data_IF_882003354307
#
_entry.id   IF_882003354307
#
_cell.length_a   1.000
_cell.length_b   1.000
_cell.length_c   1.000
_cell.angle_alpha   90.00
_cell.angle_beta   90.00
_cell.angle_gamma   90.00
#
_symmetry.space_group_name_H-M   'P 1'
#
loop_
_entity.id
_entity.type
_entity.pdbx_description
1 polymer ?
#
# COMPACT_ATOMS: atom_id res chain seq x y z
N UNK A 1 33.79 1.33 1.81
CA UNK A 1 34.69 1.94 2.61
C UNK A 1 34.25 2.27 3.95
N UNK A 2 34.50 2.85 5.05
CA UNK A 2 33.97 3.12 5.96
C UNK A 2 33.90 5.11 6.04
N UNK A 3 33.05 5.62 5.85
CA UNK A 3 32.43 7.04 5.41
C UNK A 3 33.76 7.43 6.39
N UNK A 4 34.29 8.65 6.33
CA UNK A 4 35.13 9.26 7.16
C UNK A 4 33.89 10.56 7.52
N UNK A 5 33.34 10.62 8.52
CA UNK A 5 32.17 11.23 9.41
C UNK A 5 31.15 10.85 9.68
N UNK A 6 31.03 9.61 10.05
CA UNK A 6 29.51 8.80 10.24
C UNK A 6 28.92 9.84 11.45
N UNK A 7 27.86 9.73 11.51
CA UNK A 7 27.07 10.35 12.90
C UNK A 7 27.64 9.66 13.87
N UNK A 8 28.07 9.89 14.96
CA UNK A 8 28.23 9.45 16.66
C UNK A 8 26.96 8.60 17.07
N UNK A 9 25.86 9.19 17.07
CA UNK A 9 24.43 8.31 17.26
C UNK A 9 24.53 7.34 16.67
N UNK A 10 24.75 7.09 15.44
CA UNK A 10 24.46 6.34 14.14
C UNK A 10 25.27 4.95 14.62
N UNK A 11 26.70 5.23 14.75
CA UNK A 11 27.82 4.45 14.65
C UNK A 11 27.55 3.77 16.53
N UNK A 12 26.93 4.85 17.49
CA UNK A 12 26.89 4.09 18.94
C UNK A 12 25.91 2.89 18.70
N UNK A 13 24.39 3.09 18.22
CA UNK A 13 23.59 2.78 18.04
C UNK A 13 23.69 0.91 16.93
N UNK A 14 24.75 1.48 15.86
CA UNK A 14 24.87 -0.23 15.20
C UNK A 14 25.75 -0.79 15.91
N UNK A 15 26.17 -0.36 16.59
CA UNK A 15 27.49 -1.10 17.82
C UNK A 15 26.31 -1.63 19.15
N UNK A 16 25.57 -1.10 19.34
CA UNK A 16 24.99 -1.65 20.29
C UNK A 16 23.85 -2.64 19.55
N UNK A 17 23.52 -2.32 18.34
CA UNK A 17 22.71 -3.54 17.79
C UNK A 17 23.24 -5.06 17.58
N UNK A 18 24.57 -4.92 17.30
CA UNK A 18 25.75 -5.74 17.00
C UNK A 18 26.48 -6.51 18.31
N UNK A 19 25.95 -5.89 19.32
CA UNK A 19 26.36 -6.54 20.36
C UNK A 19 25.34 -7.21 21.71
N UNK A 20 24.19 -7.20 21.13
CA UNK A 20 23.19 -7.28 21.95
C UNK A 20 22.14 -8.34 21.36
N UNK A 21 21.72 -9.27 22.51
CA UNK A 21 21.17 -10.09 22.21
C UNK A 21 19.82 -10.08 20.96
N UNK A 22 19.27 -10.67 20.14
CA UNK A 22 18.12 -10.76 19.37
C UNK A 22 17.24 -9.99 19.60
N UNK A 23 16.35 -10.14 21.07
CA UNK A 23 15.53 -10.21 21.45
C UNK A 23 15.47 -8.45 21.80
N UNK A 24 16.63 -7.92 21.96
CA UNK A 24 16.46 -6.73 22.74
C UNK A 24 16.62 -5.61 21.70
N UNK A 25 17.36 -5.95 20.12
CA UNK A 25 17.29 -5.41 18.79
C UNK A 25 16.43 -4.66 18.30
N UNK A 26 15.25 -5.30 18.68
CA UNK A 26 13.72 -4.00 18.05
C UNK A 26 13.60 -2.84 18.68
N UNK A 27 13.90 -3.29 19.82
CA UNK A 27 13.83 -1.74 20.77
C UNK A 27 14.88 -1.14 20.84
N UNK A 28 16.21 -1.38 20.26
CA UNK A 28 17.73 -0.62 20.29
C UNK A 28 17.16 -0.07 19.02
N UNK A 29 16.57 -0.75 17.99
CA UNK A 29 16.50 0.05 16.52
C UNK A 29 15.40 1.04 16.91
N UNK A 30 14.24 1.11 17.97
CA UNK A 30 13.34 2.14 17.64
C UNK A 30 13.93 3.70 18.47
N UNK A 31 15.26 3.56 18.77
CA UNK A 31 16.22 4.66 19.28
C UNK A 31 16.25 5.87 17.52
N UNK A 32 16.21 4.93 16.35
CA UNK A 32 16.55 5.62 14.86
C UNK A 32 15.42 6.71 14.65
N UNK A 33 14.30 6.14 15.36
CA UNK A 33 12.83 7.36 15.42
C UNK A 33 13.22 8.59 15.94
N UNK A 34 13.58 9.02 17.28
CA UNK A 34 14.11 10.12 17.74
C UNK A 34 15.48 10.58 16.99
N UNK A 35 16.25 9.85 16.43
CA UNK A 35 18.03 10.68 15.72
C UNK A 35 17.24 11.61 14.42
N UNK A 36 16.32 10.36 13.87
CA UNK A 36 15.29 10.98 12.67
C UNK A 36 14.19 12.10 12.74
N UNK A 37 14.05 12.16 13.85
CA UNK A 37 12.86 13.20 13.71
C UNK A 37 13.50 14.46 14.75
N UNK A 38 14.43 14.04 15.21
CA UNK A 38 15.03 15.25 15.92
C UNK A 38 16.26 16.30 14.76
N UNK A 39 16.18 15.15 13.36
CA UNK A 39 16.88 16.20 12.45
C UNK A 39 15.45 17.18 11.09
N UNK A 40 16.40 18.27 11.39
CA UNK A 40 15.56 19.25 10.16
C UNK A 40 14.72 18.09 8.81
N UNK A 41 13.35 18.08 8.14
CA UNK A 41 13.20 17.48 7.01
C UNK A 41 13.92 18.35 6.21
N UNK A 42 14.32 17.54 4.81
CA UNK A 42 15.34 18.20 3.72
C UNK A 42 16.60 18.40 4.33
N UNK A 43 16.95 18.47 5.11
CA UNK A 43 18.75 18.76 5.42
C UNK A 43 19.39 18.12 5.25
N UNK A 44 20.87 18.44 4.76
CA UNK A 44 22.21 17.53 4.29
C UNK A 44 22.47 16.74 5.48
N UNK A 45 22.27 17.37 6.84
CA UNK A 45 22.90 16.37 7.82
C UNK A 45 21.35 15.10 7.92
N UNK A 46 20.03 15.18 7.23
CA UNK A 46 18.83 14.22 7.62
C UNK A 46 19.68 13.57 6.16
N UNK A 47 19.47 13.18 5.07
CA UNK A 47 20.61 12.94 3.95
C UNK A 47 21.84 11.62 4.60
N UNK A 48 22.45 12.65 5.14
CA UNK A 48 24.17 12.05 5.79
C UNK A 48 23.46 11.30 6.71
N UNK A 49 22.58 11.38 7.37
CA UNK A 49 22.31 10.75 8.35
C UNK A 49 21.62 9.08 8.17
N UNK A 50 20.35 9.38 7.13
CA UNK A 50 19.96 8.22 6.31
C UNK A 50 21.10 7.25 5.36
N UNK A 51 21.92 7.65 4.92
CA UNK A 51 23.29 7.06 4.78
C UNK A 51 24.13 6.38 5.78
N UNK A 52 24.42 6.99 6.60
CA UNK A 52 24.80 5.88 8.01
C UNK A 52 23.86 5.09 8.21
N UNK A 53 22.79 5.17 8.32
CA UNK A 53 21.74 4.14 8.86
C UNK A 53 21.53 2.89 7.71
N UNK A 54 21.73 3.18 6.37
CA UNK A 54 22.17 2.45 5.34
C UNK A 54 23.69 1.55 5.07
N UNK A 55 24.73 2.47 5.84
CA UNK A 55 26.11 1.77 5.68
C UNK A 55 26.54 0.94 6.85
N UNK A 56 25.76 1.15 7.56
CA UNK A 56 25.66 0.37 9.08
C UNK A 56 24.48 -0.97 9.08
N UNK A 57 24.12 -1.23 8.10
CA UNK A 57 23.27 -2.39 7.58
C UNK A 57 21.73 -2.21 8.59
N UNK A 58 21.38 -0.78 9.11
CA UNK A 58 20.46 -0.83 10.45
C UNK A 58 19.03 -0.59 9.59
N UNK A 59 18.79 -0.33 8.26
CA UNK A 59 17.49 -1.25 7.25
C UNK A 59 17.48 -2.20 7.49
N UNK A 60 18.75 -2.80 6.87
CA UNK A 60 18.51 -4.60 6.67
C UNK A 60 17.90 -5.43 8.45
N UNK A 61 18.96 -4.82 9.43
CA UNK A 61 18.01 -4.76 10.57
C UNK A 61 16.58 -4.91 11.03
N UNK A 62 15.84 -3.83 10.31
CA UNK A 62 14.63 -2.93 10.58
C UNK A 62 13.71 -4.16 9.85
N UNK A 63 14.41 -4.50 8.55
CA UNK A 63 13.56 -5.19 7.49
C UNK A 63 13.09 -6.88 8.18
N UNK A 64 14.62 -7.45 9.04
CA UNK A 64 14.97 -8.63 9.36
C UNK A 64 13.77 -8.82 10.70
N UNK A 65 13.98 -7.84 11.42
CA UNK A 65 12.66 -7.91 12.72
C UNK A 65 11.26 -8.08 11.95
N UNK A 66 11.21 -7.02 10.78
CA UNK A 66 9.54 -7.25 10.85
C UNK A 66 9.29 -8.59 9.58
N UNK A 67 10.17 -9.25 9.30
CA UNK A 67 10.23 -10.61 8.84
C UNK A 67 9.88 -11.59 9.47
N UNK A 68 10.15 -11.54 10.88
CA UNK A 68 10.22 -12.48 11.89
C UNK A 68 8.51 -12.71 12.27
N UNK A 69 8.20 -13.89 13.21
CA UNK A 69 7.31 -13.93 14.24
C UNK A 69 6.68 -12.98 14.98
N UNK A 70 5.25 -12.02 14.77
CA UNK A 70 5.76 -10.55 15.53
C UNK A 70 5.00 -11.16 16.92
N UNK A 71 4.72 -12.26 17.28
CA UNK A 71 4.73 -12.69 18.39
C UNK A 71 5.88 -13.17 19.41
N UNK A 72 7.11 -13.14 18.91
CA UNK A 72 8.37 -12.76 19.58
C UNK A 72 8.88 -11.65 19.83
N UNK A 73 8.64 -10.50 19.04
CA UNK A 73 8.85 -9.22 19.43
C UNK A 73 8.65 -8.15 20.35
N UNK A 74 9.37 -8.23 21.31
CA UNK A 74 9.36 -7.16 22.75
C UNK A 74 8.45 -6.12 22.04
N UNK A 75 7.19 -5.69 22.96
CA UNK A 75 5.99 -4.64 22.57
C UNK A 75 5.14 -4.91 21.60
N UNK A 76 5.54 -6.25 20.80
CA UNK A 76 4.45 -6.81 19.45
C UNK A 76 3.90 -5.85 18.50
N UNK A 77 3.20 -5.49 18.24
CA UNK A 77 2.23 -4.18 16.85
C UNK A 77 2.54 -2.97 17.32
N UNK A 78 2.76 -2.48 18.40
CA UNK A 78 3.44 -1.41 18.50
C UNK A 78 4.99 -1.01 18.20
N UNK A 79 5.51 -2.43 19.04
CA UNK A 79 6.99 -2.09 18.22
C UNK A 79 7.38 -2.11 16.84
N UNK A 80 6.35 -2.84 16.12
CA UNK A 80 6.68 -3.44 14.50
C UNK A 80 5.80 -2.21 13.78
N UNK A 81 4.78 -1.57 14.26
CA UNK A 81 4.53 -0.72 13.42
C UNK A 81 5.09 1.12 13.62
N UNK A 82 6.34 1.00 14.54
CA UNK A 82 7.14 1.66 14.42
C UNK A 82 7.87 1.73 13.88
N UNK A 83 8.60 0.17 13.51
CA UNK A 83 9.97 0.02 13.08
C UNK A 83 9.60 -0.03 11.53
N UNK A 84 8.37 -0.07 11.24
CA UNK A 84 7.75 -0.27 9.63
C UNK A 84 7.80 1.52 9.30
N UNK A 85 7.21 2.34 10.12
CA UNK A 85 7.33 3.53 10.03
C UNK A 85 9.27 4.24 9.81
N UNK A 86 10.03 3.36 10.47
CA UNK A 86 11.48 4.23 10.51
C UNK A 86 11.89 3.83 8.95
N UNK A 87 11.76 2.16 8.80
CA UNK A 87 12.05 1.68 7.58
C UNK A 87 11.73 2.25 6.60
N UNK A 88 10.39 2.75 6.02
CA UNK A 88 9.58 3.22 5.26
C UNK A 88 10.18 5.05 5.49
N UNK A 89 10.74 5.64 5.94
CA UNK A 89 11.37 6.81 6.20
C UNK A 89 12.33 6.90 6.21
N UNK A 90 13.60 6.04 6.74
CA UNK A 90 14.64 6.31 6.31
C UNK A 90 15.09 5.41 4.56
N UNK A 91 14.26 4.38 3.86
CA UNK A 91 14.50 4.40 2.62
C UNK A 91 13.85 5.77 1.66
N UNK A 92 12.97 6.54 1.75
CA UNK A 92 12.43 7.22 0.83
C UNK A 92 13.60 9.05 1.18
N UNK A 93 14.46 9.17 -0.08
CA UNK A 93 14.95 9.78 -0.15
C UNK A 93 16.80 9.74 -0.08
N UNK A 94 16.93 8.44 0.48
CA UNK A 94 18.36 7.49 0.51
C UNK A 94 19.08 7.92 -0.83
N UNK A 95 20.03 7.81 -0.65
CA UNK A 95 21.11 8.00 -1.67
C UNK A 95 22.04 6.85 -1.56
N UNK A 96 22.07 5.95 -2.05
CA UNK A 96 22.71 4.69 -1.77
C UNK A 96 23.92 4.13 -1.95
N UNK A 97 24.40 5.14 -3.27
CA UNK A 97 25.38 5.54 -3.84
C UNK A 97 26.13 3.92 -4.55
N UNK A 98 27.17 3.34 -4.16
CA UNK A 98 27.43 2.09 -4.80
C UNK A 98 26.87 0.71 -4.50
N UNK A 99 25.79 0.46 -3.88
CA UNK A 99 24.90 -0.39 -3.46
C UNK A 99 23.76 0.04 -3.98
N UNK A 100 23.27 0.78 -5.20
CA UNK A 100 22.44 1.15 -5.54
C UNK A 100 21.22 -0.06 -6.23
N UNK A 101 22.04 -0.94 -6.89
CA UNK A 101 21.40 -2.01 -7.38
C UNK A 101 20.61 -2.66 -6.24
N UNK A 102 21.51 -3.44 -5.40
CA UNK A 102 20.89 -4.00 -3.91
C UNK A 102 19.71 -3.37 -3.60
N UNK A 103 19.55 -2.11 -3.09
CA UNK A 103 18.76 -1.50 -2.86
C UNK A 103 17.47 -1.29 -3.45
N UNK A 104 17.65 -0.96 -4.54
CA UNK A 104 16.46 -0.65 -5.59
C UNK A 104 15.80 -1.94 -6.08
N UNK A 105 16.85 -2.75 -6.57
CA UNK A 105 15.78 -4.25 -6.56
C UNK A 105 15.97 -5.43 -5.70
N UNK A 106 16.55 -5.10 -4.65
CA UNK A 106 16.24 -6.58 -3.41
C UNK A 106 15.36 -5.86 -2.52
N UNK A 107 16.25 -4.97 -1.72
CA UNK A 107 16.13 -4.32 -0.33
C UNK A 107 14.25 -3.35 -0.22
N UNK A 108 14.05 -2.82 -1.36
CA UNK A 108 12.75 -2.08 -1.64
C UNK A 108 11.79 -2.86 -1.53
N UNK A 109 11.94 -3.80 -2.62
CA UNK A 109 10.74 -4.31 -2.97
C UNK A 109 10.54 -5.90 -1.80
N UNK A 110 11.48 -6.24 -0.92
CA UNK A 110 11.24 -7.21 0.17
C UNK A 110 10.50 -6.42 1.21
N UNK A 111 11.19 -4.67 1.07
CA UNK A 111 10.16 -3.75 2.24
C UNK A 111 8.98 -3.60 1.99
N UNK A 112 8.30 -3.70 0.78
CA UNK A 112 6.99 -3.36 0.36
C UNK A 112 6.53 -4.53 0.59
N UNK A 113 7.24 -5.74 0.05
CA UNK A 113 6.45 -7.11 0.20
C UNK A 113 5.94 -7.35 1.72
N UNK A 114 6.56 -7.20 2.75
CA UNK A 114 6.75 -7.37 4.33
C UNK A 114 5.76 -6.29 4.65
N UNK A 115 5.45 -5.46 4.45
CA UNK A 115 4.50 -4.63 4.95
C UNK A 115 2.68 -5.28 4.63
N UNK A 116 3.07 -5.52 2.94
CA UNK A 116 2.06 -6.24 2.84
C UNK A 116 1.37 -7.26 3.82
N UNK A 117 2.60 -8.16 3.70
CA UNK A 117 2.54 -9.17 4.84
C UNK A 117 1.99 -9.19 6.03
N UNK A 118 2.74 -8.15 7.01
CA UNK A 118 1.88 -7.08 7.76
C UNK A 118 0.65 -7.02 8.32
N UNK A 119 0.61 -6.38 6.81
CA UNK A 119 -1.08 -5.60 6.61
C UNK A 119 -2.21 -6.90 6.99
N UNK A 120 -1.74 -8.55 5.95
CA UNK A 120 -2.38 -9.67 5.62
C UNK A 120 -2.56 -10.43 7.04
N UNK A 121 -1.15 -9.84 8.17
CA UNK A 121 -1.61 -10.50 9.62
C UNK A 121 -2.20 -9.71 10.33
N UNK A 122 -2.19 -8.15 10.19
CA UNK A 122 -2.90 -7.37 11.53
C UNK A 122 -4.78 -7.76 11.04
N UNK A 123 -4.83 -7.76 9.59
CA UNK A 123 -6.12 -8.06 9.17
C UNK A 123 -6.99 -9.57 9.67
N UNK A 124 -5.90 -10.67 9.58
CA UNK A 124 -6.60 -11.88 10.42
C UNK A 124 -6.30 -11.43 11.86
N UNK A 125 -5.56 -11.16 12.42
CA UNK A 125 -6.04 -10.75 13.88
C UNK A 125 -7.23 -9.62 14.12
N UNK A 126 -7.32 -8.69 13.25
CA UNK A 126 -8.79 -8.06 13.55
C UNK A 126 -9.89 -8.63 13.01
N UNK A 127 -10.19 -9.49 12.32
CA UNK A 127 -11.67 -10.17 11.66
C UNK A 127 -11.54 -11.26 13.03
N UNK A 128 -9.95 -11.93 13.70
CA UNK A 128 -10.79 -12.96 14.89
C UNK A 128 -10.73 -12.27 15.93
N UNK A 129 -10.68 -10.80 16.65
CA UNK A 129 -10.58 -10.11 17.45
C UNK A 129 -12.28 -10.42 18.14
N UNK A 130 -11.96 -10.03 19.61
CA UNK A 130 -13.45 -10.43 20.09
C UNK A 130 -14.34 -9.06 20.65
N UNK A 131 -12.98 -8.27 21.07
CA UNK A 131 -13.12 -6.98 21.61
C UNK A 131 -12.97 -5.92 21.03
N UNK A 132 -14.04 -4.75 21.08
CA UNK A 132 -14.23 -3.32 20.13
C UNK A 132 -13.00 -2.76 20.26
N UNK A 133 -11.92 -2.61 21.57
CA UNK A 133 -10.99 -1.83 21.96
C UNK A 133 -9.43 -2.48 21.17
N UNK A 134 -9.69 -4.01 21.39
CA UNK A 134 -8.77 -4.24 20.92
C UNK A 134 -8.39 -4.20 19.24
N UNK A 135 -10.06 -4.33 18.90
CA UNK A 135 -9.99 -3.94 17.34
C UNK A 135 -9.36 -2.47 16.79
N UNK A 136 -10.24 -1.35 17.85
CA UNK A 136 -9.42 -0.47 17.30
C UNK A 136 -7.72 -0.18 17.37
N UNK A 137 -7.09 -0.79 18.64
CA UNK A 137 -5.59 -0.77 18.48
C UNK A 137 -4.88 -1.93 17.26
N UNK A 138 -5.67 -2.69 16.79
CA UNK A 138 -5.85 -3.67 15.90
C UNK A 138 -5.65 -2.37 13.84
N UNK A 139 -6.84 -1.93 14.35
CA UNK A 139 -7.36 -1.15 13.20
C UNK A 139 -5.95 0.12 12.77
N UNK A 140 -5.92 0.71 14.21
CA UNK A 140 -4.57 1.54 14.45
C UNK A 140 -3.31 1.05 14.25
N UNK A 141 -3.04 0.09 13.95
CA UNK A 141 -1.51 -0.62 13.79
C UNK A 141 -1.68 -0.51 11.90
N UNK A 142 -2.78 -0.87 11.92
CA UNK A 142 -2.93 -1.15 10.05
C UNK A 142 -3.56 -0.16 9.47
N UNK A 143 -3.54 1.19 9.89
CA UNK A 143 -3.54 2.21 9.14
C UNK A 143 -1.98 2.66 8.95
N UNK A 144 -0.74 2.41 10.38
CA UNK A 144 -0.03 2.39 10.00
C UNK A 144 1.25 2.19 9.26
N UNK A 145 0.76 0.98 9.16
CA UNK A 145 1.96 0.28 8.23
C UNK A 145 0.83 0.22 6.63
N UNK A 146 -0.39 0.50 6.73
CA UNK A 146 -0.87 1.06 5.26
C UNK A 146 -0.12 2.62 4.72
N UNK A 147 -0.16 3.55 6.21
CA UNK A 147 0.43 4.85 5.87
C UNK A 147 2.23 4.32 5.38
N UNK A 148 2.48 3.86 5.86
CA UNK A 148 3.99 3.58 5.83
C UNK A 148 4.39 2.92 4.57
N UNK A 149 3.64 2.12 3.93
CA UNK A 149 3.74 1.63 2.80
C UNK A 149 3.55 2.77 1.49
N UNK A 150 1.89 3.31 1.92
CA UNK A 150 2.15 4.93 0.99
C UNK A 150 3.29 5.71 1.12
N UNK A 151 3.90 5.75 2.14
CA UNK A 151 4.77 6.93 2.04
C UNK A 151 6.00 6.22 1.24
N UNK A 152 6.77 4.81 1.16
CA UNK A 152 7.62 3.85 0.71
C UNK A 152 7.30 4.51 -0.79
N UNK A 153 5.94 4.02 -1.35
CA UNK A 153 5.88 3.97 -3.05
C UNK A 153 5.69 5.83 -3.23
N UNK A 154 5.46 6.79 -2.69
CA UNK A 154 6.11 8.27 -2.66
C UNK A 154 7.08 8.37 -3.19
N UNK A 155 7.73 7.56 -2.57
CA UNK A 155 9.60 7.66 -2.69
C UNK A 155 9.98 6.81 -3.98
N UNK A 156 9.29 6.06 -3.69
CA UNK A 156 9.75 4.81 -4.98
C UNK A 156 8.39 4.46 -5.62
N UNK A 157 8.31 5.11 -6.72
CA UNK A 157 6.67 4.75 -7.71
C UNK A 157 7.19 3.45 -8.18
N UNK A 158 8.31 2.91 -8.73
CA UNK A 158 8.75 1.92 -9.79
C UNK A 158 8.34 0.85 -8.35
N UNK A 159 7.46 0.65 -6.87
CA UNK A 159 7.37 -0.15 -6.00
C UNK A 159 5.73 -0.20 -6.68
N UNK A 160 4.94 0.50 -7.12
CA UNK A 160 3.67 0.32 -7.65
C UNK A 160 3.59 -1.02 -8.21
N UNK A 161 4.32 -1.32 -8.96
CA UNK A 161 4.01 -2.57 -9.86
C UNK A 161 3.75 -3.50 -9.12
N UNK A 162 5.04 -3.53 -8.43
CA UNK A 162 5.62 -5.09 -7.25
C UNK A 162 3.82 -4.98 -6.26
N UNK A 163 3.93 -3.76 -5.40
CA UNK A 163 2.87 -3.59 -4.92
C UNK A 163 1.39 -4.43 -5.37
N UNK A 164 1.43 -3.66 -6.35
CA UNK A 164 -0.46 -4.42 -7.13
C UNK A 164 -0.38 -5.72 -7.62
N UNK A 165 0.67 -5.98 -8.19
CA UNK A 165 1.26 -7.79 -8.45
C UNK A 165 0.97 -8.88 -7.08
N UNK A 166 1.12 -8.49 -5.99
CA UNK A 166 1.61 -8.98 -5.14
C UNK A 166 -0.12 -9.62 -4.47
N UNK A 167 -0.54 -11.32 -4.06
CA UNK A 167 -0.80 -12.07 -3.86
C UNK A 167 -1.54 -10.99 -2.65
N UNK A 168 -1.02 -10.82 -1.20
CA UNK A 168 -1.38 -10.36 -0.35
C UNK A 168 -1.74 -9.05 -0.09
N UNK A 169 -1.52 -7.97 -1.54
CA UNK A 169 -2.53 -7.02 -2.00
C UNK A 169 -3.74 -7.30 -2.75
N UNK A 170 -3.95 -8.46 -3.24
CA UNK A 170 -4.89 -8.84 -3.66
C UNK A 170 -6.18 -9.07 -2.22
N UNK A 171 -4.84 -10.15 -1.65
CA UNK A 171 -6.33 -10.87 -0.26
C UNK A 171 -6.51 -9.42 0.40
N UNK A 172 -5.57 -8.49 0.37
CA UNK A 172 -5.73 -7.42 1.78
C UNK A 172 -7.28 -6.83 1.01
N UNK A 173 -7.18 -6.78 -0.17
CA UNK A 173 -8.55 -6.67 -1.31
C UNK A 173 -9.55 -6.67 -1.02
N UNK A 174 -9.76 -8.10 -1.04
CA UNK A 174 -10.98 -8.96 -1.10
C UNK A 174 -11.44 -9.40 0.47
N UNK A 175 -11.47 -8.40 1.50
CA UNK A 175 -11.92 -8.37 2.66
C UNK A 175 -13.02 -8.01 2.73
N UNK A 176 -14.00 -8.59 3.87
CA UNK A 176 -15.40 -8.15 3.82
C UNK A 176 -15.35 -7.53 5.00
N UNK A 177 -14.35 -7.04 5.89
CA UNK A 177 -14.26 -6.23 6.35
C UNK A 177 -14.16 -4.53 6.06
N UNK A 178 -15.59 -3.58 6.44
CA UNK A 178 -15.82 -2.62 5.56
C UNK A 178 -14.51 -1.56 6.38
N UNK A 179 -13.93 -1.76 7.97
CA UNK A 179 -12.87 -0.82 8.28
C UNK A 179 -11.50 -1.04 7.40
N UNK A 180 -11.24 -2.45 7.35
CA UNK A 180 -10.31 -2.27 6.46
C UNK A 180 -9.89 -2.49 4.75
N UNK A 181 -11.31 -3.07 4.63
CA UNK A 181 -11.50 -2.59 2.92
C UNK A 181 -11.87 -1.20 2.79
N UNK A 182 -12.12 -0.27 3.37
CA UNK A 182 -11.89 0.82 3.36
C UNK A 182 -10.56 1.20 3.55
N UNK A 183 -9.72 0.68 3.97
CA UNK A 183 -8.51 1.71 4.59
C UNK A 183 -7.56 1.54 3.08
N UNK A 184 -7.36 -0.06 2.96
CA UNK A 184 -7.03 -1.25 1.40
C UNK A 184 -7.10 -0.15 -0.21
N UNK A 185 -8.93 0.00 -0.21
CA UNK A 185 -8.88 0.71 -0.53
C UNK A 185 -8.99 2.03 -1.24
N UNK A 186 -8.78 3.23 -0.23
CA UNK A 186 -8.11 4.19 -0.19
C UNK A 186 -6.60 4.47 -0.74
N UNK A 187 -6.02 3.50 -0.05
CA UNK A 187 -4.50 3.25 -0.74
C UNK A 187 -4.41 3.31 -1.58
N UNK A 188 -5.09 1.72 -2.47
CA UNK A 188 -5.26 1.83 -3.78
C UNK A 188 -5.72 2.98 -4.69
N UNK A 189 -6.70 3.93 -4.35
CA UNK A 189 -7.13 5.57 -4.78
C UNK A 189 -6.02 6.07 -5.07
N UNK A 190 -5.38 6.42 -3.68
CA UNK A 190 -4.00 7.20 -3.70
C UNK A 190 -2.90 6.87 -4.32
N UNK A 191 -2.50 5.48 -5.09
CA UNK A 191 -1.71 5.07 -5.39
C UNK A 191 -1.71 5.14 -7.31
N UNK A 192 -3.28 4.90 -7.38
CA UNK A 192 -3.64 5.40 -8.96
C UNK A 192 -3.60 6.93 -8.89
N UNK A 193 -3.82 7.65 -8.28
CA UNK A 193 -3.58 9.37 -8.15
C UNK A 193 -2.18 9.59 -8.49
N UNK A 194 -1.32 8.57 -7.78
CA UNK A 194 0.44 9.00 -7.85
C UNK A 194 0.66 8.62 -9.39
N UNK A 195 0.38 7.42 -10.10
CA UNK A 195 0.59 7.26 -11.62
C UNK A 195 -0.12 6.03 -11.84
N UNK A 196 -1.06 6.59 -12.76
CA UNK A 196 -1.95 5.73 -13.38
C UNK A 196 -1.43 4.72 -13.74
N UNK A 197 -0.35 5.29 -14.56
CA UNK A 197 0.56 4.34 -15.89
C UNK A 197 0.68 3.00 -15.75
N UNK A 198 1.07 2.78 -14.44
CA UNK A 198 1.99 1.49 -13.63
C UNK A 198 0.31 0.50 -13.27
N UNK A 199 -0.95 0.97 -13.28
CA UNK A 199 -2.06 -0.57 -13.67
C UNK A 199 -2.01 -1.00 -14.95
N UNK A 200 -1.71 -0.36 -16.11
CA UNK A 200 -1.71 -1.03 -16.97
C UNK A 200 -0.50 -2.25 -16.98
N UNK A 201 0.76 -1.81 -16.33
CA UNK A 201 1.84 -2.78 -16.13
C UNK A 201 1.84 -3.93 -15.84
N UNK A 202 0.83 -4.27 -14.87
CA UNK A 202 0.71 -5.64 -14.48
C UNK A 202 0.52 -6.71 -14.98
N UNK A 203 0.12 -7.95 -14.62
CA UNK A 203 0.06 -9.06 -15.38
C UNK A 203 -1.50 -8.76 -15.76
N UNK A 204 -2.25 -8.99 -16.82
CA UNK A 204 -3.97 -8.96 -17.06
C UNK A 204 -4.71 -10.00 -16.40
N UNK A 205 -4.08 -11.09 -15.82
CA UNK A 205 -4.91 -11.77 -14.92
C UNK A 205 -5.42 -10.88 -13.85
N UNK A 206 -4.38 -10.49 -13.55
CA UNK A 206 -4.21 -9.66 -11.51
C UNK A 206 -5.00 -8.56 -12.03
N UNK A 207 -4.41 -7.67 -13.02
CA UNK A 207 -5.65 -6.38 -13.79
C UNK A 207 -7.03 -6.64 -13.39
N UNK A 208 -7.30 -8.07 -13.83
CA UNK A 208 -8.74 -8.60 -13.69
C UNK A 208 -9.45 -8.49 -12.42
N UNK A 209 -8.42 -9.47 -11.79
CA UNK A 209 -9.07 -9.64 -10.22
C UNK A 209 -9.18 -8.22 -9.29
N UNK A 210 -8.34 -7.34 -9.54
CA UNK A 210 -8.14 -6.19 -8.70
C UNK A 210 -9.65 -5.49 -9.25
N UNK A 211 -10.09 -5.02 -10.58
CA UNK A 211 -11.36 -5.22 -11.28
C UNK A 211 -12.79 -5.58 -10.61
N UNK A 212 -12.56 -7.05 -10.59
CA UNK A 212 -13.74 -8.29 -10.54
C UNK A 212 -13.73 -7.85 -8.71
N UNK A 213 -12.90 -7.70 -8.01
CA UNK A 213 -13.20 -7.32 -6.59
C UNK A 213 -14.00 -5.35 -6.04
N UNK A 214 -13.45 -5.10 -6.87
CA UNK A 214 -13.73 -3.44 -7.09
C UNK A 214 -15.41 -3.20 -7.60
N UNK A 215 -15.43 -4.06 -8.85
CA UNK A 215 -17.28 -4.54 -9.14
C UNK A 215 -17.62 -4.92 -8.50
N UNK A 216 -17.37 -5.96 -7.59
CA UNK A 216 -18.02 -6.86 -6.39
C UNK A 216 -18.44 -6.05 -5.60
N UNK A 217 -17.11 -5.11 -4.84
CA UNK A 217 -17.73 -4.33 -3.98
C UNK A 217 -18.35 -2.91 -4.27
N UNK A 218 -18.65 -2.60 -5.64
CA UNK A 218 -19.78 -1.72 -5.55
C UNK A 218 -21.21 -2.53 -5.70
N UNK A 219 -21.11 -3.77 -6.17
CA UNK A 219 -22.49 -4.14 -6.37
C UNK A 219 -23.36 -5.09 -5.30
N UNK A 220 -22.16 -5.71 -4.67
CA UNK A 220 -22.96 -6.25 -3.41
C UNK A 220 -23.16 -6.03 -1.29
N UNK A 221 -21.58 -4.92 -1.83
CA UNK A 221 -21.80 -4.45 -0.09
C UNK A 221 -22.80 -3.63 0.13
N UNK A 222 -23.11 -3.92 1.31
CA UNK A 222 -24.36 -2.55 2.18
C UNK A 222 -23.70 -1.20 2.80
N UNK A 223 -22.48 -1.30 2.60
CA UNK A 223 -21.39 0.24 3.18
C UNK A 223 -21.48 1.19 1.96
N UNK A 224 -22.38 2.62 2.08
CA UNK A 224 -22.47 3.32 1.29
C UNK A 224 -20.83 3.92 0.82
N UNK A 225 -20.20 4.10 1.62
CA UNK A 225 -18.81 4.15 1.89
C UNK A 225 -17.91 3.44 1.02
N UNK A 226 -17.85 2.02 0.94
CA UNK A 226 -17.09 1.30 -0.27
C UNK A 226 -18.02 1.31 -1.40
N UNK A 227 -19.23 1.53 -1.51
CA UNK A 227 -19.52 1.85 -2.99
C UNK A 227 -19.45 3.07 -3.31
N UNK A 228 -18.79 4.11 -2.83
CA UNK A 228 -18.55 5.33 -3.37
C UNK A 228 -17.16 5.31 -4.01
N UNK A 229 -16.64 4.67 -2.52
CA UNK A 229 -14.96 4.45 -2.88
C UNK A 229 -14.80 3.53 -4.71
N UNK A 230 -15.53 2.67 -4.30
CA UNK A 230 -15.33 1.54 -5.69
C UNK A 230 -15.97 2.23 -6.96
N UNK A 231 -16.94 3.44 -6.86
CA UNK A 231 -17.38 4.12 -8.17
C UNK A 231 -16.17 5.12 -8.94
N UNK A 232 -15.49 5.81 -7.52
CA UNK A 232 -14.54 6.25 -7.47
C UNK A 232 -13.44 5.92 -8.16
N UNK A 233 -12.47 5.19 -7.82
CA UNK A 233 -12.18 3.61 -8.25
C UNK A 233 -12.31 3.54 -10.02
N UNK A 234 -13.39 3.09 -10.59
CA UNK A 234 -13.25 2.60 -11.49
C UNK A 234 -13.83 3.51 -12.62
N UNK A 235 -14.10 4.79 -12.02
CA UNK A 235 -14.02 5.97 -12.97
C UNK A 235 -12.69 6.15 -12.94
N UNK A 236 -12.01 6.25 -11.77
CA UNK A 236 -10.45 6.69 -11.96
C UNK A 236 -9.71 6.03 -13.18
N UNK A 237 -9.81 4.64 -13.09
CA UNK A 237 -9.39 3.28 -13.99
C UNK A 237 -9.67 3.44 -15.59
N UNK A 238 -10.57 4.18 -15.47
CA UNK A 238 -11.58 3.69 -16.55
C UNK A 238 -11.11 5.37 -17.59
N UNK A 239 -11.11 6.72 -16.65
CA UNK A 239 -10.75 7.50 -17.53
C UNK A 239 -9.13 7.85 -18.17
N UNK A 240 -8.56 6.76 -16.96
CA UNK A 240 -7.03 7.15 -17.01
C UNK A 240 -6.55 6.23 -18.00
N UNK A 241 -7.29 4.93 -18.11
CA UNK A 241 -6.78 3.96 -19.32
C UNK A 241 -7.85 3.64 -20.42
N UNK A 242 -7.98 3.83 -21.98
CA UNK A 242 -8.97 3.45 -22.47
C UNK A 242 -9.30 1.97 -22.91
N UNK A 243 -7.94 0.99 -22.51
CA UNK A 243 -8.21 -0.56 -22.39
C UNK A 243 -8.87 -0.74 -20.86
N UNK A 244 -8.94 -0.35 -19.84
CA UNK A 244 -10.21 -0.48 -18.84
C UNK A 244 -11.18 -0.19 -19.42
N UNK A 245 -11.72 0.87 -20.08
CA UNK A 245 -12.66 1.27 -20.17
C UNK A 245 -13.50 0.24 -21.14
N UNK A 246 -13.07 -0.38 -22.49
CA UNK A 246 -13.03 -1.07 -23.35
C UNK A 246 -13.39 -2.56 -22.64
N UNK A 247 -12.63 -2.75 -21.57
CA UNK A 247 -12.33 -3.93 -21.01
C UNK A 247 -13.91 -4.17 -20.39
N UNK A 248 -15.09 -3.00 -19.49
CA UNK A 248 -15.55 -2.78 -18.64
C UNK A 248 -17.15 -2.58 -19.34
N UNK A 249 -16.75 -2.00 -20.44
CA UNK A 249 -17.95 -2.09 -21.72
C UNK A 249 -18.19 -3.37 -22.44
N UNK A 250 -17.00 -4.14 -23.25
CA UNK A 250 -17.21 -4.97 -24.17
C UNK A 250 -16.80 -6.50 -23.30
N UNK A 251 -15.91 -6.62 -22.48
CA UNK A 251 -15.83 -8.17 -22.30
C UNK A 251 -16.65 -8.72 -21.18
N UNK A 252 -17.11 -9.80 -21.74
CA UNK A 252 -17.80 -10.96 -21.64
C UNK A 252 -18.04 -10.97 -19.74
N UNK A 253 -16.94 -10.76 -19.17
CA UNK A 253 -16.78 -10.57 -17.77
C UNK A 253 -17.96 -9.75 -17.65
N UNK A 254 -17.79 -8.63 -17.16
CA UNK A 254 -18.59 -7.06 -17.34
C UNK A 254 -20.01 -7.40 -18.06
N UNK A 255 -20.44 -8.01 -18.74
CA UNK A 255 -22.03 -8.26 -19.58
C UNK A 255 -22.84 -7.90 -18.90
N UNK A 256 -23.88 -6.44 -18.46
CA UNK A 256 -24.52 -6.51 -17.40
C UNK A 256 -24.49 -5.69 -16.87
N UNK A 257 -23.02 -5.10 -16.09
CA UNK A 257 -22.69 -4.08 -15.61
C UNK A 257 -23.21 -3.15 -15.32
N UNK A 258 -23.16 -2.27 -16.55
CA UNK A 258 -24.51 -1.10 -16.80
C UNK A 258 -25.73 -1.43 -16.42
N UNK A 259 -26.56 -2.43 -16.89
CA UNK A 259 -27.43 -2.71 -16.28
C UNK A 259 -27.97 -3.26 -14.80
N UNK A 260 -27.22 -3.32 -14.04
CA UNK A 260 -26.95 -3.68 -12.75
C UNK A 260 -26.95 -1.99 -12.20
N UNK A 261 -25.96 -1.37 -12.60
CA UNK A 261 -25.93 0.03 -12.00
C UNK A 261 -26.96 0.79 -12.19
N UNK A 262 -27.58 0.87 -13.57
CA UNK A 262 -28.66 1.33 -13.74
C UNK A 262 -29.89 1.15 -12.41
N UNK A 263 -29.98 0.16 -12.03
CA UNK A 263 -30.84 -0.53 -11.41
C UNK A 263 -30.74 0.20 -9.64
N UNK A 264 -29.55 0.67 -9.42
CA UNK A 264 -29.06 1.18 -7.74
C UNK A 264 -30.09 1.89 -7.84
N UNK A 265 -30.45 2.51 -6.47
CA UNK A 265 -31.57 3.52 -6.66
C UNK A 265 -30.97 5.07 -6.44
N UNK A 266 -31.36 5.88 -6.93
CA UNK A 266 -30.28 7.13 -6.59
C UNK A 266 -31.32 8.19 -5.15
N UNK A 267 -30.44 7.81 -4.61
CA UNK A 267 -30.61 8.75 -3.26
C UNK A 267 -29.51 8.76 -2.43
N UNK A 268 -27.94 8.87 -2.69
CA UNK A 268 -27.36 8.77 -1.60
C UNK A 268 -26.08 9.39 -2.35
N UNK A 269 -25.17 10.11 -1.25
CA UNK A 269 -23.74 11.52 -1.68
C UNK A 269 -23.14 10.88 -2.92
N UNK A 270 -23.04 9.50 -3.26
CA UNK A 270 -22.20 9.35 -4.94
C UNK A 270 -23.03 9.39 -5.69
N UNK A 271 -23.72 9.38 -5.70
CA UNK A 271 -25.40 9.48 -7.21
C UNK A 271 -24.38 10.05 -8.20
N UNK A 272 -23.40 11.22 -8.15
CA UNK A 272 -23.23 11.39 -8.87
C UNK A 272 -22.13 10.94 -9.75
N UNK A 273 -20.87 10.37 -8.99
CA UNK A 273 -19.74 9.65 -9.16
C UNK A 273 -20.25 8.53 -10.25
N UNK A 274 -21.82 8.00 -9.49
CA UNK A 274 -22.33 6.71 -10.19
C UNK A 274 -22.73 7.19 -11.33
N UNK A 275 -23.79 8.23 -12.04
CA UNK A 275 -23.89 8.55 -13.13
C UNK A 275 -22.99 8.98 -14.52
N UNK A 276 -21.64 9.35 -14.06
CA UNK A 276 -20.55 9.55 -14.40
C UNK A 276 -20.01 8.66 -14.73
N UNK A 277 -20.00 7.54 -14.03
CA UNK A 277 -19.97 5.81 -14.04
C UNK A 277 -20.60 4.96 -15.22
N UNK A 278 -21.75 5.84 -15.37
CA UNK A 278 -22.93 5.19 -16.00
C UNK A 278 -22.58 5.52 -17.73
N UNK A 279 -22.62 7.01 -17.94
CA UNK A 279 -22.69 7.97 -18.68
C UNK A 279 -21.48 7.52 -19.67
N UNK A 280 -20.08 6.92 -18.79
CA UNK A 280 -18.59 6.66 -19.18
C UNK A 280 -18.58 5.35 -19.82
N UNK A 281 -19.46 4.12 -19.32
CA UNK A 281 -20.10 3.35 -19.44
C UNK A 281 -20.96 2.76 -20.85
N UNK A 282 -21.68 4.13 -21.06
CA UNK A 282 -22.45 3.95 -22.47
C UNK A 282 -21.89 4.25 -23.24
N UNK A 283 -22.43 3.48 -24.45
CA UNK A 283 -21.49 3.96 -25.83
C UNK A 283 -21.85 5.24 -26.05
N UNK A 284 -20.58 6.08 -26.64
CA UNK A 284 -20.85 7.41 -27.33
C UNK A 284 -21.00 6.99 -28.63
N UNK A 285 -22.12 7.45 -28.99
CA UNK A 285 -22.50 6.76 -30.46
C UNK A 285 -21.69 7.08 -31.39
N UNK A 286 -20.86 6.19 -32.03
CA UNK A 286 -20.40 5.86 -33.25
C UNK A 286 -21.36 5.46 -34.09
N UNK A 287 -22.18 5.69 -35.01
CA UNK A 287 -23.24 5.83 -35.80
C UNK A 287 -23.64 3.64 -35.57
N UNK A 288 -24.95 3.77 -35.63
CA UNK A 288 -25.47 2.69 -36.55
C UNK A 288 -24.61 2.39 -37.87
N UNK A 289 -24.45 0.96 -37.76
CA UNK A 289 -24.44 0.11 -39.02
C UNK A 289 -25.04 -1.11 -38.80
N UNK A 290 -26.35 -1.34 -38.83
CA UNK A 290 -27.16 -2.51 -39.24
C UNK A 290 -26.24 -3.90 -38.39
N UNK A 291 -26.74 -4.31 -37.32
CA UNK A 291 -27.41 -5.74 -37.50
C UNK A 291 -28.92 -5.87 -37.74
N UNK A 292 -29.02 -5.98 -39.59
CA UNK A 292 -29.88 -6.20 -39.68
C UNK A 292 -29.39 -7.11 -40.79
N UNK A 293 -29.23 -8.33 -40.65
CA UNK A 293 -28.60 -9.45 -41.83
C UNK A 293 -28.96 -10.59 -40.90
#
# INVERSE_FOLDING_TARGET
MKPTGTDPRILSLAAEVAKSPEQNVPIILLKLKEIINNTPLGSSELKKIKQDIYCYDLIQYCLLVLSQDCSRIQGGWTTISQLTQILSHCCVGLEPGEDAEEFYNELLPSAAENFLILGRRLQTYFINAAKGEEKDELLHFFQVVSDSLFWLLGGHAQLIQNVLQSDHFLHLLQTDSVQIGSTVMTTLQNILQLKSGDLLRIEGKILHSILDEIVFKLLSTPSPAIRSTATKLLLLMAESHQEILILLRLSACYKGLRRLLNKQEPGTEFSQELRQLIDLLSPKGYQEVEEQS
#
